data_IF_429476218411
#
_entry.id   IF_429476218411
#
_cell.length_a   1.000
_cell.length_b   1.000
_cell.length_c   1.000
_cell.angle_alpha   90.00
_cell.angle_beta   90.00
_cell.angle_gamma   90.00
#
_symmetry.space_group_name_H-M   'P 1'
#
loop_
_entity.id
_entity.type
_entity.pdbx_description
1 polymer ?
#
# COMPACT_ATOMS: atom_id res chain seq x y z
N UNK A 1 -56.86 -7.85 4.91
CA UNK A 1 -55.79 -6.70 4.95
C UNK A 1 -54.57 -6.84 5.60
N UNK A 2 -54.26 -7.60 5.94
CA UNK A 2 -53.11 -7.19 6.47
C UNK A 2 -52.09 -7.94 6.30
N UNK A 3 -51.31 -9.04 5.60
CA UNK A 3 -50.52 -9.68 4.92
C UNK A 3 -50.22 -8.69 4.28
N UNK A 4 -50.38 -7.84 3.44
CA UNK A 4 -49.43 -6.44 2.74
C UNK A 4 -49.06 -5.82 3.64
N UNK A 5 -49.24 -5.16 4.42
CA UNK A 5 -48.86 -4.04 5.46
C UNK A 5 -47.46 -4.88 6.28
N UNK A 6 -47.40 -6.01 6.50
CA UNK A 6 -46.69 -6.85 7.51
C UNK A 6 -45.48 -6.86 6.29
N UNK A 7 -45.56 -7.38 5.16
CA UNK A 7 -44.61 -7.56 4.04
C UNK A 7 -44.01 -6.24 3.93
N UNK A 8 -44.54 -4.98 4.02
CA UNK A 8 -43.96 -3.85 3.72
C UNK A 8 -43.38 -3.17 4.49
N UNK A 9 -43.25 -3.62 6.15
CA UNK A 9 -42.78 -3.30 7.19
C UNK A 9 -41.62 -4.30 7.35
N UNK A 10 -41.60 -5.31 7.19
CA UNK A 10 -40.21 -6.39 6.94
C UNK A 10 -39.20 -5.96 5.48
N UNK A 11 -39.79 -5.54 4.56
CA UNK A 11 -38.97 -4.91 3.99
C UNK A 11 -38.41 -3.51 4.18
N UNK A 12 -39.21 -2.50 4.62
CA UNK A 12 -38.80 -1.08 5.46
C UNK A 12 -37.37 -1.65 6.57
N UNK A 13 -37.33 -2.43 7.30
CA UNK A 13 -37.04 -3.11 8.93
C UNK A 13 -35.22 -3.60 7.80
N UNK A 14 -35.72 -4.41 6.69
CA UNK A 14 -34.60 -5.01 5.83
C UNK A 14 -34.08 -3.96 5.34
N UNK A 15 -34.45 -2.80 4.72
CA UNK A 15 -33.61 -1.80 3.75
C UNK A 15 -32.98 -0.87 4.69
N UNK A 16 -33.23 -0.72 5.78
CA UNK A 16 -32.80 0.03 7.40
C UNK A 16 -31.67 -0.33 7.87
N UNK A 17 -31.63 -1.73 8.24
CA UNK A 17 -30.73 -3.16 8.07
C UNK A 17 -29.56 -3.03 7.82
N UNK A 18 -29.68 -3.17 6.24
CA UNK A 18 -28.85 -3.00 5.16
C UNK A 18 -28.14 -1.64 5.05
N UNK A 19 -28.87 -0.58 5.22
CA UNK A 19 -28.42 0.79 5.25
C UNK A 19 -27.51 1.02 6.28
N UNK A 20 -27.85 0.79 7.76
CA UNK A 20 -27.22 0.72 8.46
C UNK A 20 -25.75 0.06 8.82
N UNK A 21 -25.46 -1.19 8.03
CA UNK A 21 -24.71 -2.34 7.59
C UNK A 21 -23.51 -1.49 7.42
N UNK A 22 -23.68 -0.81 5.56
CA UNK A 22 -23.20 0.08 4.90
C UNK A 22 -22.84 1.23 5.18
N UNK A 23 -23.33 2.17 6.19
CA UNK A 23 -22.79 2.79 6.95
C UNK A 23 -21.57 2.47 8.03
N UNK A 24 -21.96 1.62 8.63
CA UNK A 24 -20.83 1.25 9.61
C UNK A 24 -19.56 0.89 8.85
N UNK A 25 -19.91 0.27 8.03
CA UNK A 25 -18.63 -0.02 6.72
C UNK A 25 -18.20 0.89 6.30
N UNK A 26 -18.60 1.98 6.05
CA UNK A 26 -18.45 3.35 5.30
C UNK A 26 -17.31 4.16 6.52
N UNK A 27 -17.89 3.55 7.73
CA UNK A 27 -17.50 4.79 8.64
C UNK A 27 -16.15 4.31 9.32
N UNK A 28 -16.20 2.37 9.22
CA UNK A 28 -14.85 1.30 9.69
C UNK A 28 -13.88 2.07 8.42
N UNK A 29 -14.18 2.06 7.49
CA UNK A 29 -13.06 2.03 6.38
C UNK A 29 -12.05 3.77 6.43
N UNK A 30 -13.76 4.40 6.89
CA UNK A 30 -12.81 5.78 7.15
C UNK A 30 -11.77 6.37 8.13
N UNK A 31 -11.80 5.32 9.60
CA UNK A 31 -11.28 5.36 10.20
C UNK A 31 -10.08 4.48 10.11
N UNK A 32 -10.01 3.57 9.89
CA UNK A 32 -8.68 2.68 8.65
C UNK A 32 -8.00 3.31 8.08
N UNK A 33 -8.43 4.16 7.56
CA UNK A 33 -7.22 4.95 6.36
C UNK A 33 -6.57 5.78 7.06
N UNK A 34 -6.43 5.54 8.09
CA UNK A 34 -5.29 6.64 8.41
C UNK A 34 -3.85 6.54 7.95
N UNK A 35 -3.16 7.44 7.62
CA UNK A 35 -1.63 7.35 6.85
C UNK A 35 -0.65 6.68 7.78
N UNK A 36 0.33 5.67 7.42
CA UNK A 36 1.02 5.07 7.88
C UNK A 36 1.75 6.74 8.44
N UNK A 37 2.40 5.97 10.00
CA UNK A 37 3.34 7.11 11.02
C UNK A 37 4.71 6.42 9.84
N UNK A 38 5.08 6.61 8.91
CA UNK A 38 6.15 6.94 8.55
C UNK A 38 7.22 7.90 8.11
N UNK A 39 8.44 7.58 7.88
CA UNK A 39 9.55 8.18 7.74
C UNK A 39 10.25 8.35 6.39
N UNK A 40 10.15 8.84 6.05
CA UNK A 40 11.12 8.98 4.42
C UNK A 40 12.67 8.37 5.13
N UNK A 41 12.83 6.78 4.08
CA UNK A 41 14.22 6.43 4.77
C UNK A 41 14.80 6.68 3.41
N UNK A 42 14.18 6.52 2.37
CA UNK A 42 15.23 7.13 1.01
C UNK A 42 14.15 6.91 -0.35
N UNK A 43 15.09 7.67 -1.31
CA UNK A 43 14.58 7.94 -2.82
C UNK A 43 15.47 7.73 -3.71
N UNK A 44 15.23 6.94 -4.90
CA UNK A 44 15.96 7.23 -6.28
C UNK A 44 15.29 7.00 -7.07
N UNK A 45 16.05 7.91 -8.38
CA UNK A 45 15.45 7.56 -9.94
C UNK A 45 15.67 6.25 -10.23
N UNK A 46 14.87 5.80 -11.14
CA UNK A 46 14.40 4.15 -11.43
C UNK A 46 14.74 4.44 -13.30
N UNK A 47 14.29 5.38 -13.15
CA UNK A 47 14.13 5.98 -14.95
C UNK A 47 13.65 7.09 -15.02
N UNK A 48 13.48 7.41 -16.22
CA UNK A 48 12.96 9.03 -16.60
C UNK A 48 11.89 9.07 -15.81
N UNK A 49 10.67 8.67 -15.60
CA UNK A 49 9.15 8.95 -15.22
C UNK A 49 9.31 8.00 -13.59
N UNK A 50 9.94 7.45 -13.20
CA UNK A 50 9.49 6.58 -12.07
C UNK A 50 10.59 6.82 -11.19
N UNK A 51 9.87 6.56 -10.18
CA UNK A 51 10.99 7.25 -8.73
C UNK A 51 10.50 6.00 -7.74
N UNK A 52 11.66 5.64 -7.19
CA UNK A 52 11.04 4.25 -6.07
C UNK A 52 11.14 5.30 -4.66
N UNK A 53 10.66 5.47 -3.51
CA UNK A 53 10.90 6.16 -2.75
C UNK A 53 10.55 4.56 -1.28
N UNK A 54 11.13 4.64 -0.45
CA UNK A 54 11.36 3.84 0.69
C UNK A 54 10.79 4.82 1.76
N UNK A 55 10.24 3.99 2.47
CA UNK A 55 10.01 4.54 3.75
C UNK A 55 10.13 3.52 5.06
N UNK A 56 10.45 4.36 6.57
CA UNK A 56 10.54 2.95 7.37
C UNK A 56 9.05 3.34 8.84
N UNK A 57 8.16 2.42 9.02
CA UNK A 57 7.71 2.64 9.95
C UNK A 57 8.50 3.32 11.50
N UNK A 58 8.18 4.78 11.52
CA UNK A 58 8.56 5.01 13.60
C UNK A 58 8.45 4.68 14.31
N UNK A 59 7.23 3.87 14.37
CA UNK A 59 6.82 3.28 16.12
C UNK A 59 7.12 1.58 16.23
N UNK A 60 8.03 1.51 15.71
CA UNK A 60 9.10 0.36 15.95
C UNK A 60 9.18 0.76 17.39
N UNK A 61 8.67 -0.54 18.31
CA UNK A 61 8.75 -0.31 19.71
C UNK A 61 10.51 -1.71 19.72
N UNK A 62 10.72 -1.92 20.97
CA UNK A 62 11.76 -2.29 21.44
C UNK A 62 11.80 -4.07 20.62
N UNK A 63 10.59 -4.49 20.22
CA UNK A 63 10.10 -5.53 19.95
C UNK A 63 9.46 -5.49 18.44
N UNK A 64 9.36 -4.50 17.76
CA UNK A 64 8.88 -4.75 16.83
C UNK A 64 9.51 -5.00 15.57
N UNK A 65 9.41 -5.35 14.49
CA UNK A 65 10.51 -6.06 13.33
C UNK A 65 10.32 -4.70 12.58
N UNK A 66 11.61 -3.94 12.10
CA UNK A 66 11.63 -3.30 11.35
C UNK A 66 10.48 -3.56 10.44
N UNK A 67 9.89 -2.38 9.85
CA UNK A 67 9.04 -2.37 8.35
C UNK A 67 9.58 -1.43 7.28
N UNK A 68 10.07 -1.83 6.24
CA UNK A 68 10.14 -1.12 5.30
C UNK A 68 9.00 -1.30 4.34
N UNK A 69 8.47 -0.17 4.00
CA UNK A 69 7.79 -0.03 2.63
C UNK A 69 8.03 0.76 0.89
N UNK A 70 8.06 0.59 0.14
CA UNK A 70 8.85 0.58 -1.05
C UNK A 70 7.24 1.19 -2.14
N UNK A 71 7.63 2.17 -2.63
CA UNK A 71 6.53 2.76 -3.48
C UNK A 71 7.24 3.72 -4.67
N UNK A 72 6.46 3.11 -5.34
CA UNK A 72 6.69 3.61 -6.75
C UNK A 72 5.77 4.79 -7.34
N UNK A 73 6.37 5.68 -7.84
CA UNK A 73 5.79 7.34 -8.08
C UNK A 73 5.84 8.37 -9.09
N UNK A 74 5.59 8.95 -9.50
CA UNK A 74 6.52 10.17 -10.25
C UNK A 74 7.36 10.82 -9.35
N UNK A 75 8.19 11.85 -10.27
CA UNK A 75 8.95 12.82 -9.27
C UNK A 75 7.89 13.73 -8.46
N UNK A 76 8.59 13.98 -6.78
CA UNK A 76 7.40 14.12 -6.09
C UNK A 76 8.72 15.49 -5.81
N UNK A 77 8.18 16.61 -5.89
CA UNK A 77 8.61 18.49 -6.24
C UNK A 77 7.85 18.44 -4.67
N UNK A 78 8.77 18.44 -3.66
CA UNK A 78 8.14 18.64 -2.05
C UNK A 78 8.54 17.45 -0.73
N UNK A 79 7.68 17.63 -0.16
CA UNK A 79 7.32 16.53 0.83
C UNK A 79 6.81 15.59 0.14
N UNK A 80 7.59 13.95 0.17
CA UNK A 80 6.87 12.91 -0.27
C UNK A 80 5.78 11.87 0.60
N UNK A 81 6.04 12.30 2.70
CA UNK A 81 5.16 11.75 2.42
C UNK A 81 3.78 12.23 2.42
N UNK A 82 3.35 13.27 2.25
CA UNK A 82 2.02 14.09 1.42
C UNK A 82 1.34 13.17 0.70
N UNK A 83 2.67 12.51 -0.09
CA UNK A 83 1.91 12.08 -1.52
C UNK A 83 1.41 10.73 -1.17
N UNK A 84 3.19 9.84 -0.48
CA UNK A 84 2.72 8.53 -0.17
C UNK A 84 2.19 8.35 0.31
N UNK A 85 0.90 9.29 1.55
CA UNK A 85 0.33 8.98 2.22
C UNK A 85 -1.54 8.59 1.77
N UNK A 86 -1.22 8.27 0.45
CA UNK A 86 -2.19 7.86 -0.48
C UNK A 86 -2.05 6.92 -1.27
N UNK A 87 -0.61 6.24 -1.71
CA UNK A 87 -0.12 5.45 -2.55
C UNK A 87 -0.05 4.09 -1.36
N UNK A 88 -0.37 2.94 -2.51
CA UNK A 88 -0.32 1.89 -2.10
C UNK A 88 1.23 1.23 -2.57
N UNK A 89 1.50 1.06 -1.21
CA UNK A 89 2.92 0.43 -1.82
C UNK A 89 2.89 -1.12 -2.04
N UNK A 90 4.16 -1.37 -3.54
CA UNK A 90 4.20 -2.09 -3.85
C UNK A 90 4.72 -3.67 -3.34
N UNK A 91 5.73 -3.23 -2.33
CA UNK A 91 6.63 -4.23 -1.28
C UNK A 91 6.67 -3.99 -0.13
N UNK A 92 6.35 -4.51 0.86
CA UNK A 92 6.76 -4.53 2.08
C UNK A 92 7.97 -5.80 2.57
N UNK A 93 8.46 -5.36 3.35
CA UNK A 93 9.64 -6.06 3.94
C UNK A 93 10.76 -5.45 4.90
N UNK A 94 10.73 -6.69 5.79
CA UNK A 94 11.85 -6.40 7.35
C UNK A 94 13.38 -5.72 6.83
N UNK A 95 13.85 -5.06 5.41
CA UNK A 95 14.93 -4.40 5.41
C UNK A 95 14.78 -3.42 4.12
N UNK A 96 15.51 -2.52 4.36
CA UNK A 96 15.24 -1.09 3.59
C UNK A 96 16.64 -1.12 2.83
N UNK A 97 17.01 -2.05 2.45
CA UNK A 97 18.09 -2.62 0.75
C UNK A 97 18.28 -3.37 0.00
N UNK A 98 16.69 -3.26 0.33
CA UNK A 98 16.25 -4.16 -1.52
C UNK A 98 17.10 -3.49 -2.69
N UNK A 99 17.67 -4.17 -3.61
CA UNK A 99 18.11 -3.65 -4.98
C UNK A 99 17.00 -3.72 -5.91
N UNK A 100 16.56 -2.06 -6.27
CA UNK A 100 15.99 -1.58 -7.11
C UNK A 100 16.62 -1.24 -8.10
N UNK A 101 16.04 -1.87 -9.40
CA UNK A 101 16.36 -1.28 -10.89
C UNK A 101 15.17 -0.80 -11.58
N UNK A 102 15.42 0.36 -12.22
CA UNK A 102 14.72 0.08 -13.71
C UNK A 102 15.33 0.51 -14.97
N UNK A 103 14.90 -0.45 -16.25
CA UNK A 103 14.97 -0.01 -17.15
C UNK A 103 13.45 0.18 -18.20
N UNK A 104 13.45 1.09 -18.54
CA UNK A 104 12.49 1.69 -19.26
C UNK A 104 10.92 1.56 -18.45
N UNK A 105 9.85 0.79 -18.44
CA UNK A 105 8.47 0.04 -18.07
C UNK A 105 8.96 -0.65 -17.24
N UNK A 106 10.11 -1.70 -17.36
CA UNK A 106 10.45 -2.59 -16.28
C UNK A 106 10.97 -2.38 -15.05
N UNK A 107 10.88 -2.69 -13.49
CA UNK A 107 11.43 -2.92 -12.30
C UNK A 107 11.67 -3.66 -12.17
N UNK A 108 12.93 -3.92 -11.43
CA UNK A 108 13.27 -5.14 -10.71
C UNK A 108 13.78 -5.73 -9.83
N UNK A 109 13.17 -6.01 -8.84
CA UNK A 109 13.62 -5.60 -6.98
C UNK A 109 14.07 -7.19 -6.82
N UNK A 110 15.64 -7.21 -6.57
CA UNK A 110 16.26 -7.63 -5.18
C UNK A 110 16.16 -7.41 -4.15
N UNK A 111 15.75 -8.77 -3.36
CA UNK A 111 15.90 -8.75 -1.50
C UNK A 111 16.04 -9.93 -0.66
N UNK A 112 17.16 -9.54 -0.28
CA UNK A 112 17.70 -10.34 0.94
C UNK A 112 16.82 -10.79 2.06
N UNK A 113 15.68 -11.15 2.76
CA UNK A 113 15.36 -10.71 3.99
C UNK A 113 13.75 -11.52 3.96
N UNK A 114 13.04 -10.83 4.66
CA UNK A 114 11.64 -11.56 4.56
C UNK A 114 10.65 -10.22 4.02
N UNK A 115 9.82 -10.93 3.25
CA UNK A 115 8.24 -10.19 2.61
C UNK A 115 7.48 -10.24 3.64
N UNK A 116 6.61 -9.07 4.00
CA UNK A 116 5.50 -8.90 4.37
C UNK A 116 4.35 -9.13 3.37
N UNK A 117 4.65 -8.51 2.14
CA UNK A 117 3.66 -8.16 0.99
C UNK A 117 4.74 -7.86 0.11
N UNK A 118 4.19 -8.26 -1.24
CA UNK A 118 4.65 -8.23 -2.54
C UNK A 118 3.15 -7.81 -3.37
N UNK A 119 3.22 -6.66 -4.61
CA UNK A 119 2.65 -6.92 -5.92
C UNK A 119 3.28 -6.34 -6.91
N UNK A 120 3.13 -7.39 -7.65
CA UNK A 120 3.66 -7.27 -9.15
C UNK A 120 2.88 -6.53 -9.92
N UNK A 121 2.05 -5.59 -9.29
CA UNK A 121 1.52 -4.36 -10.00
C UNK A 121 1.92 -3.30 -9.50
N UNK A 122 1.90 -2.20 -9.71
CA UNK A 122 1.70 -0.94 -9.31
C UNK A 122 1.50 0.48 -10.39
N UNK A 123 0.68 1.13 -9.98
CA UNK A 123 0.01 2.31 -10.86
C UNK A 123 -0.02 3.78 -10.13
N UNK A 124 0.43 4.88 -10.87
CA UNK A 124 0.02 6.41 -9.99
C UNK A 124 -0.16 6.95 -11.27
N UNK A 125 -0.34 7.92 -11.42
CA UNK A 125 -0.89 8.72 -12.47
C UNK A 125 0.82 10.06 -12.39
N UNK A 126 1.28 10.21 -13.12
CA UNK A 126 1.87 11.17 -13.55
C UNK A 126 1.49 12.57 -14.62
N UNK A 127 0.54 13.48 -13.83
CA UNK A 127 -0.43 14.22 -14.13
C UNK A 127 -1.31 13.51 -14.78
N UNK A 128 -1.63 13.34 -16.11
CA UNK A 128 -2.84 12.76 -16.53
C UNK A 128 -2.87 11.51 -17.54
N UNK A 129 -1.27 11.05 -17.06
CA UNK A 129 -0.99 9.72 -17.82
C UNK A 129 -0.91 8.30 -16.45
N UNK A 130 -1.42 7.71 -16.76
CA UNK A 130 -1.38 6.81 -16.17
C UNK A 130 -0.18 6.00 -16.27
N UNK A 131 0.81 5.30 -15.31
CA UNK A 131 1.86 5.11 -15.07
C UNK A 131 1.80 3.25 -14.46
N UNK A 132 2.27 2.41 -15.23
CA UNK A 132 1.64 1.16 -14.75
C UNK A 132 3.12 0.17 -15.04
N UNK A 133 4.28 0.07 -13.85
CA UNK A 133 5.60 -0.64 -14.87
C UNK A 133 5.10 -1.92 -14.04
N UNK A 134 5.86 -3.00 -14.76
CA UNK A 134 5.93 -3.98 -15.09
C UNK A 134 7.12 -4.38 -13.66
N UNK A 135 6.97 -5.58 -12.74
CA UNK A 135 7.28 -5.62 -11.51
C UNK A 135 8.10 -6.83 -11.31
N UNK A 136 9.26 -7.32 -11.26
CA UNK A 136 9.78 -8.52 -11.65
C UNK A 136 10.76 -8.41 -10.02
N UNK A 137 10.42 -9.67 -9.33
CA UNK A 137 11.03 -9.77 -7.91
C UNK A 137 11.57 -10.83 -8.03
N UNK A 138 13.34 -11.23 -7.03
CA UNK A 138 14.16 -11.94 -7.01
C UNK A 138 14.24 -11.83 -5.55
N UNK A 139 14.28 -12.70 -5.27
CA UNK A 139 13.60 -12.69 -3.41
C UNK A 139 14.42 -14.04 -2.58
N UNK A 140 15.44 -14.07 -1.71
CA UNK A 140 16.22 -14.54 -0.73
C UNK A 140 15.98 -14.91 0.24
N UNK A 141 15.65 -16.01 1.00
CA UNK A 141 15.26 -15.97 2.14
C UNK A 141 16.39 -15.75 3.37
N UNK A 142 16.27 -15.37 4.67
CA UNK A 142 17.63 -15.63 5.31
C UNK A 142 17.63 -16.43 6.20
N UNK A 143 17.99 -17.53 6.33
CA UNK A 143 18.26 -19.08 7.46
C UNK A 143 18.60 -18.27 8.73
N UNK A 144 17.08 -18.12 9.80
CA UNK A 144 17.56 -17.19 10.75
C UNK A 144 18.35 -18.12 11.69
N UNK A 145 19.12 -19.25 11.73
CA UNK A 145 19.87 -20.34 12.53
C UNK A 145 21.17 -20.37 11.82
N UNK A 146 21.63 -19.38 10.49
CA UNK A 146 22.98 -19.47 10.16
C UNK A 146 23.39 -18.28 10.19
N UNK A 147 24.16 -17.54 11.04
CA UNK A 147 25.03 -16.95 11.11
C UNK A 147 26.23 -16.97 10.58
#
# INVERSE_FOLDING_TARGET
MQISTAIKWGHRLLTAALLATVVVFCISQYMSSGSYNDRLYSKKSLSDNIWLYVTQYQDAGATDSDVYRYYLYHRIDGDPMKALGNAAPFLTADRGDASVSGMGNRITVRLTGKIYSFSNSASFYDGKIAVMPTIDIDAKGINAWRE
#
